data_IF_559389232539
#
_entry.id   IF_559389232539
#
_cell.length_a   1.000
_cell.length_b   1.000
_cell.length_c   1.000
_cell.angle_alpha   90.00
_cell.angle_beta   90.00
_cell.angle_gamma   90.00
#
_symmetry.space_group_name_H-M   'P 1'
#
loop_
_entity.id
_entity.type
_entity.pdbx_description
1 polymer ?
#
# COMPACT_ATOMS: atom_id res chain seq x y z
N UNK A 1 -8.81 5.80 2.19
CA UNK A 1 -7.67 5.49 2.81
C UNK A 1 -6.40 5.48 1.58
N UNK A 2 -6.38 4.76 0.41
CA UNK A 2 -5.27 4.98 -0.75
C UNK A 2 -4.62 5.95 -0.40
N UNK A 3 -5.44 7.70 -0.34
CA UNK A 3 -4.37 8.82 -0.57
C UNK A 3 -3.36 8.85 0.48
N UNK A 4 -3.80 8.64 1.20
CA UNK A 4 -2.60 8.31 2.36
C UNK A 4 -1.56 8.76 2.39
N UNK A 5 -0.90 7.17 2.04
CA UNK A 5 0.39 6.92 1.37
C UNK A 5 0.79 7.89 0.66
N UNK A 6 -0.27 8.37 -0.57
CA UNK A 6 0.20 9.20 -1.55
C UNK A 6 0.86 10.75 -1.12
N UNK A 7 0.09 11.17 -0.22
CA UNK A 7 -0.07 12.39 0.49
C UNK A 7 0.95 12.37 1.16
N UNK A 8 1.06 11.55 2.23
CA UNK A 8 2.61 11.65 2.94
C UNK A 8 3.88 11.67 2.29
N UNK A 9 3.76 10.40 1.03
CA UNK A 9 4.51 10.26 0.50
C UNK A 9 5.36 11.82 0.33
N UNK A 10 4.24 12.21 -0.75
CA UNK A 10 4.68 13.67 -1.63
C UNK A 10 5.04 14.73 -0.45
N UNK A 11 4.77 14.72 0.74
CA UNK A 11 4.97 15.81 1.48
C UNK A 11 6.47 15.68 1.96
N UNK A 12 6.39 14.08 2.55
CA UNK A 12 7.85 13.91 3.20
C UNK A 12 9.09 13.88 2.01
N UNK A 13 8.86 13.84 0.42
CA UNK A 13 10.02 13.56 -0.06
C UNK A 13 10.41 14.60 -0.97
N UNK A 14 9.19 15.61 -1.15
CA UNK A 14 9.51 17.22 -1.52
C UNK A 14 9.86 17.99 -0.44
N UNK A 15 9.22 17.92 0.59
CA UNK A 15 9.38 19.29 1.73
C UNK A 15 10.89 18.47 2.83
N UNK A 16 10.86 17.19 2.78
CA UNK A 16 11.70 17.20 4.36
C UNK A 16 13.09 16.32 3.51
N UNK A 17 12.77 15.43 2.65
CA UNK A 17 13.48 14.79 1.86
C UNK A 17 13.88 13.75 2.43
N UNK A 18 14.43 12.01 1.46
CA UNK A 18 14.67 11.07 1.74
C UNK A 18 16.21 11.14 2.84
N UNK A 19 16.44 10.77 3.66
CA UNK A 19 17.45 10.47 4.77
C UNK A 19 18.04 8.90 4.43
N UNK A 20 19.23 8.73 4.06
CA UNK A 20 19.95 7.47 4.06
C UNK A 20 20.74 6.62 4.83
N UNK A 21 21.30 7.57 6.03
CA UNK A 21 21.99 7.36 7.08
C UNK A 21 23.41 7.59 7.34
N UNK A 22 23.54 8.44 5.96
CA UNK A 22 24.62 9.10 5.79
C UNK A 22 25.07 10.42 6.03
N UNK A 23 23.98 11.00 6.61
CA UNK A 23 23.80 12.29 6.80
C UNK A 23 23.25 13.52 5.39
N UNK A 24 22.83 12.26 3.95
CA UNK A 24 22.66 13.19 2.63
C UNK A 24 21.42 13.10 2.76
N UNK A 25 20.95 14.46 2.46
CA UNK A 25 19.38 14.21 2.42
C UNK A 25 18.73 14.56 1.37
N UNK A 26 18.07 13.71 0.47
CA UNK A 26 17.56 13.87 -0.96
C UNK A 26 16.39 14.52 -1.26
N UNK A 27 16.39 15.63 -1.77
CA UNK A 27 14.84 16.09 -1.73
C UNK A 27 14.27 15.78 -3.69
N UNK A 28 13.16 15.08 -3.84
CA UNK A 28 12.41 15.39 -5.60
C UNK A 28 11.65 16.67 -5.43
N UNK A 29 12.19 17.08 -6.15
CA UNK A 29 11.79 18.39 -7.46
C UNK A 29 9.70 18.14 -7.10
N UNK A 30 9.33 19.57 -6.93
CA UNK A 30 7.64 19.77 -6.74
C UNK A 30 7.24 18.83 -8.04
N UNK A 31 7.86 19.12 -9.35
CA UNK A 31 7.16 18.23 -10.28
C UNK A 31 6.97 16.78 -10.17
N UNK A 32 8.37 16.49 -10.52
CA UNK A 32 9.20 14.73 -9.72
C UNK A 32 7.63 13.91 -9.15
N UNK A 33 7.66 14.89 -7.78
CA UNK A 33 7.29 14.50 -7.03
C UNK A 33 5.20 14.21 -6.86
N UNK A 34 5.15 15.50 -7.84
CA UNK A 34 3.72 15.23 -8.40
C UNK A 34 3.25 14.33 -9.10
N UNK A 35 3.77 14.30 -10.51
CA UNK A 35 3.93 12.84 -11.37
C UNK A 35 4.26 11.64 -10.29
N UNK A 36 4.92 11.41 -9.19
CA UNK A 36 4.83 10.08 -8.79
C UNK A 36 4.01 10.17 -7.78
N UNK A 37 3.44 10.86 -7.40
CA UNK A 37 2.11 10.84 -6.41
C UNK A 37 1.03 10.24 -7.05
N UNK A 38 0.38 10.88 -8.41
CA UNK A 38 -0.15 10.31 -9.48
C UNK A 38 -0.09 9.31 -9.80
N UNK A 39 1.17 8.68 -10.25
CA UNK A 39 1.76 7.97 -10.44
C UNK A 39 1.13 6.11 -9.22
N UNK A 40 1.55 6.66 -8.29
CA UNK A 40 1.68 5.77 -6.86
C UNK A 40 0.07 5.41 -6.90
N UNK A 41 -0.77 6.59 -6.52
CA UNK A 41 -2.56 6.62 -6.24
C UNK A 41 -2.65 5.55 -7.35
N UNK A 42 -2.60 6.01 -8.49
CA UNK A 42 -2.73 4.55 -9.81
C UNK A 42 -3.12 3.44 -9.33
N UNK A 43 -1.11 3.45 -9.21
CA UNK A 43 -0.61 1.75 -9.04
C UNK A 43 -1.64 0.84 -7.91
N UNK A 44 -1.46 1.90 -7.05
CA UNK A 44 -2.08 1.18 -5.87
C UNK A 44 -3.61 0.86 -5.92
N UNK A 45 -4.46 1.61 -6.50
CA UNK A 45 -5.67 1.36 -7.14
C UNK A 45 -5.97 -0.18 -8.16
N UNK A 46 -4.92 0.24 -8.85
CA UNK A 46 -4.74 -0.99 -10.16
C UNK A 46 -4.24 -2.65 -8.96
N UNK A 47 -3.34 -2.06 -8.10
CA UNK A 47 -3.11 -3.34 -7.09
C UNK A 47 -3.84 -4.05 -6.62
N UNK A 48 -5.20 -3.40 -5.66
CA UNK A 48 -6.05 -3.77 -5.47
C UNK A 48 -7.17 -4.35 -6.29
N UNK A 49 -7.48 -3.68 -7.62
CA UNK A 49 -8.30 -4.08 -8.50
C UNK A 49 -7.94 -5.78 -9.09
N UNK A 50 -6.59 -5.83 -9.32
CA UNK A 50 -5.89 -7.31 -9.87
C UNK A 50 -6.18 -8.29 -8.74
N UNK A 51 -6.04 -8.04 -7.50
CA UNK A 51 -5.42 -8.48 -6.62
C UNK A 51 -7.27 -9.33 -6.56
N UNK A 52 -8.30 -7.89 -5.59
CA UNK A 52 -9.27 -8.70 -6.14
C UNK A 52 -10.09 -9.48 -7.29
N UNK A 53 -9.41 -9.28 -8.64
CA UNK A 53 -9.75 -10.08 -9.47
C UNK A 53 -9.03 -11.68 -9.38
N UNK A 54 -7.98 -11.48 -8.80
CA UNK A 54 -6.94 -13.13 -8.78
C UNK A 54 -7.80 -13.87 -7.57
N UNK A 55 -8.23 -13.53 -6.81
CA UNK A 55 -9.29 -14.19 -5.77
C UNK A 55 -10.41 -14.65 -6.09
N UNK A 56 -11.20 -13.89 -6.76
CA UNK A 56 -12.42 -13.87 -7.34
C UNK A 56 -11.80 -14.92 -8.92
N UNK A 57 -10.93 -15.11 -9.51
CA UNK A 57 -10.80 -16.14 -9.95
C UNK A 57 -10.23 -17.26 -9.55
N UNK A 58 -9.59 -17.36 -8.35
CA UNK A 58 -9.12 -18.41 -7.47
C UNK A 58 -10.73 -19.13 -6.97
N UNK A 59 -11.68 -17.93 -6.90
CA UNK A 59 -12.77 -18.93 -6.18
C UNK A 59 -13.63 -19.59 -7.21
N UNK A 60 -13.26 -19.46 -8.29
CA UNK A 60 -13.82 -19.85 -9.35
C UNK A 60 -14.92 -21.76 -9.14
N UNK A 61 -13.68 -22.50 -8.43
CA UNK A 61 -14.14 -23.66 -8.25
C UNK A 61 -15.38 -24.18 -6.94
N UNK A 62 -15.52 -22.76 -6.44
CA UNK A 62 -16.05 -23.04 -5.18
C UNK A 62 -17.90 -23.05 -4.87
N UNK A 63 -18.47 -23.95 -4.39
CA UNK A 63 -19.71 -24.30 -4.72
C UNK A 63 -20.61 -22.97 -4.63
N UNK A 64 -19.91 -22.48 -3.43
CA UNK A 64 -20.67 -20.73 -3.19
C UNK A 64 -19.46 -19.98 -3.84
N UNK A 65 -19.59 -19.52 -5.40
CA UNK A 65 -18.89 -18.72 -5.72
C UNK A 65 -18.99 -17.09 -5.26
N UNK A 66 -17.96 -16.29 -4.60
CA UNK A 66 -18.03 -14.64 -3.70
C UNK A 66 -17.87 -14.11 -4.62
N UNK A 67 -19.28 -13.06 -4.47
CA UNK A 67 -19.43 -11.69 -6.00
C UNK A 67 -17.63 -11.12 -5.96
N UNK A 68 -17.25 -10.48 -7.11
CA UNK A 68 -16.67 -9.76 -7.22
C UNK A 68 -16.46 -8.56 -6.59
N UNK A 69 -17.38 -8.09 -6.18
CA UNK A 69 -17.60 -6.90 -5.21
C UNK A 69 -17.10 -7.23 -4.02
N UNK A 70 -16.93 -8.63 -3.61
CA UNK A 70 -16.85 -9.06 -2.19
C UNK A 70 -15.15 -9.38 -2.01
N UNK A 71 -15.17 -9.96 -3.03
CA UNK A 71 -13.39 -9.78 -3.55
C UNK A 71 -12.83 -8.91 -3.72
N UNK A 72 -13.22 -7.95 -4.33
CA UNK A 72 -12.17 -6.65 -4.27
C UNK A 72 -12.78 -5.55 -2.54
N UNK A 73 -13.56 -6.15 -1.91
CA UNK A 73 -13.94 -5.71 -0.81
C UNK A 73 -12.74 -6.08 0.42
N UNK A 74 -12.45 -7.18 0.38
CA UNK A 74 -11.55 -7.87 0.80
C UNK A 74 -10.13 -7.72 0.43
N UNK A 75 -10.08 -7.58 -0.46
CA UNK A 75 -8.34 -7.13 -1.03
C UNK A 75 -7.67 -6.00 -0.49
N UNK A 76 -8.94 -4.98 -1.09
CA UNK A 76 -8.42 -3.02 -0.04
C UNK A 76 -8.67 -3.78 1.56
N UNK A 77 -9.47 -4.69 2.13
CA UNK A 77 -9.26 -4.71 3.85
C UNK A 77 -8.10 -5.22 4.01
N UNK A 78 -7.18 -6.38 3.41
CA UNK A 78 -5.71 -6.87 3.75
C UNK A 78 -5.01 -5.66 3.00
N UNK A 79 -4.98 -5.02 1.72
CA UNK A 79 -4.48 -3.75 1.64
C UNK A 79 -4.11 -2.91 2.54
N UNK A 80 -5.46 -2.32 3.56
CA UNK A 80 -5.21 -1.59 4.39
C UNK A 80 -4.26 -1.12 5.50
N UNK A 81 -3.61 -2.43 6.30
CA UNK A 81 -2.26 -1.97 7.16
C UNK A 81 -1.29 -1.31 5.87
N UNK A 82 -0.76 -1.49 4.95
CA UNK A 82 0.08 -0.98 3.65
C UNK A 82 -0.01 0.25 3.61
N UNK A 83 -1.34 0.73 3.59
CA UNK A 83 -1.69 2.16 3.30
C UNK A 83 -1.49 2.69 4.29
N UNK A 84 -1.80 2.28 5.25
CA UNK A 84 -1.76 3.08 7.35
C UNK A 84 -0.43 2.94 6.97
N UNK A 85 0.61 2.11 6.95
CA UNK A 85 2.36 2.56 7.01
C UNK A 85 2.63 3.51 6.16
N UNK A 86 1.80 4.13 5.32
CA UNK A 86 2.66 5.09 4.32
C UNK A 86 2.63 6.28 5.03
N UNK A 87 1.81 6.52 6.02
CA UNK A 87 1.98 7.62 7.42
C UNK A 87 3.24 7.96 7.76
N UNK A 88 4.31 7.11 7.68
CA UNK A 88 5.83 7.03 8.06
C UNK A 88 6.28 7.61 7.18
N UNK A 89 6.14 8.00 5.67
CA UNK A 89 6.43 8.56 4.64
C UNK A 89 6.56 9.91 5.05
N UNK A 90 5.86 10.40 5.72
CA UNK A 90 6.04 11.77 6.59
C UNK A 90 7.39 11.98 7.42
N UNK A 91 8.09 11.13 7.56
CA UNK A 91 9.50 10.88 8.10
C UNK A 91 10.13 9.80 7.15
N UNK A 92 10.77 10.29 6.32
CA UNK A 92 11.31 9.33 5.06
C UNK A 92 12.76 9.01 5.46
N UNK A 93 12.84 8.68 6.53
CA UNK A 93 14.11 7.65 7.20
C UNK A 93 14.01 6.11 6.70
N UNK A 94 15.16 5.97 5.75
CA UNK A 94 14.69 4.74 4.57
C UNK A 94 14.61 3.33 5.76
N UNK A 95 15.50 3.52 6.20
CA UNK A 95 15.33 2.68 8.09
C UNK A 95 14.24 2.43 8.92
N UNK A 96 13.90 3.30 9.15
CA UNK A 96 12.09 3.93 9.45
C UNK A 96 10.90 3.11 8.45
N UNK A 97 10.86 3.88 7.30
CA UNK A 97 10.12 3.01 5.85
C UNK A 97 9.92 1.52 6.28
N UNK A 98 11.49 1.25 5.90
CA UNK A 98 11.67 -0.38 5.86
C UNK A 98 11.26 -1.05 6.64
N UNK A 99 11.50 -0.65 8.51
CA UNK A 99 10.72 -1.36 9.41
C UNK A 99 9.40 -1.37 9.78
N UNK A 100 8.53 -0.45 9.74
CA UNK A 100 7.42 -0.10 9.47
C UNK A 100 6.52 -0.76 8.30
N UNK A 101 7.39 -0.64 7.03
CA UNK A 101 6.83 -1.83 6.01
C UNK A 101 7.07 -3.50 5.88
N UNK A 102 7.74 -3.58 6.93
CA UNK A 102 7.79 -4.66 7.15
C UNK A 102 6.99 -5.35 8.05
N UNK A 103 6.94 -4.70 8.71
CA UNK A 103 5.77 -5.25 10.16
C UNK A 103 4.48 -5.02 9.66
N UNK A 104 4.12 -4.26 8.45
CA UNK A 104 2.67 -3.79 8.05
C UNK A 104 2.46 -5.32 7.38
N UNK A 105 3.81 -5.36 5.94
CA UNK A 105 3.63 -6.54 5.41
C UNK A 105 3.36 -7.87 5.96
N UNK A 106 3.87 -8.34 7.57
CA UNK A 106 3.58 -9.54 8.29
C UNK A 106 2.32 -9.31 8.68
N UNK A 107 1.55 -8.45 8.98
CA UNK A 107 0.22 -7.76 9.45
C UNK A 107 -0.80 -8.17 8.30
N UNK A 108 -0.40 -7.90 6.77
CA UNK A 108 -0.87 -8.31 5.91
C UNK A 108 -1.20 -9.55 5.96
N UNK A 109 -0.04 -10.36 5.92
CA UNK A 109 0.42 -11.62 5.83
C UNK A 109 -0.80 -12.64 6.70
N UNK A 110 -0.91 -12.00 7.97
CA UNK A 110 -1.92 -12.52 8.71
C UNK A 110 -3.30 -12.16 8.85
N UNK A 111 -3.85 -10.88 8.49
CA UNK A 111 -5.02 -10.67 7.87
C UNK A 111 -5.19 -11.85 6.96
N UNK A 112 -4.71 -11.77 6.03
CA UNK A 112 -4.99 -12.63 4.81
C UNK A 112 -5.00 -14.35 5.23
N UNK A 113 -4.48 -14.58 5.89
CA UNK A 113 -4.50 -15.99 7.00
C UNK A 113 -5.32 -15.97 7.73
N UNK A 114 -5.91 -15.29 8.38
CA UNK A 114 -7.20 -15.07 9.07
C UNK A 114 -8.73 -15.13 7.94
N UNK A 115 -8.57 -14.49 7.09
CA UNK A 115 -9.91 -13.79 5.86
C UNK A 115 -10.02 -15.06 5.66
N UNK A 116 -8.64 -16.50 5.01
CA UNK A 116 -9.01 -17.39 4.30
C UNK A 116 -10.52 -18.17 4.78
N UNK A 117 -9.98 -18.66 6.07
CA UNK A 117 -11.56 -19.53 6.80
C UNK A 117 -12.55 -18.64 7.02
N UNK A 118 -12.85 -17.60 6.34
CA UNK A 118 -14.10 -16.96 6.66
C UNK A 118 -14.59 -16.66 4.96
N UNK A 119 -14.20 -17.06 3.93
CA UNK A 119 -14.55 -17.00 2.58
C UNK A 119 -15.28 -18.85 2.25
#
# INVERSE_FOLDING_TARGET
>A
MAAIPVICAFIGTTQIGWNFGDGTILKLSWFTGLALAVLFYGVMLAGVAVMGRVIWWMARNYPQRPSLAHCMVFAGYVATPLFLSGLVALYPLVWLCALVGTVALFYTGYLLYLGIPSF
#
